data_IF_088766847306
#
_entry.id   IF_088766847306
#
_cell.length_a   1.000
_cell.length_b   1.000
_cell.length_c   1.000
_cell.angle_alpha   90.00
_cell.angle_beta   90.00
_cell.angle_gamma   90.00
#
_symmetry.space_group_name_H-M   'P 1'
#
loop_
_entity.id
_entity.type
_entity.pdbx_description
1 polymer ?
#
# COMPACT_ATOMS: atom_id res chain seq x y z
N UNK A 1 10.91 10.18 4.01
CA UNK A 1 11.76 10.54 4.99
C UNK A 1 11.40 12.00 5.55
N UNK A 2 11.30 12.98 5.77
CA UNK A 2 10.44 13.82 6.22
C UNK A 2 9.15 14.18 6.10
N UNK A 3 8.61 13.85 5.43
CA UNK A 3 7.28 13.98 5.04
C UNK A 3 6.28 12.88 6.42
N UNK A 4 7.38 11.85 6.75
CA UNK A 4 6.86 10.83 7.52
C UNK A 4 6.63 11.18 8.73
N UNK A 5 8.43 11.78 9.11
CA UNK A 5 8.45 12.61 10.55
C UNK A 5 7.31 13.74 10.81
N UNK A 6 7.64 14.46 9.73
CA UNK A 6 6.60 15.42 9.74
C UNK A 6 4.66 15.51 10.25
N UNK A 7 4.59 14.19 9.66
CA UNK A 7 3.30 13.28 9.50
C UNK A 7 3.35 12.94 11.42
N UNK A 8 4.24 12.05 11.60
CA UNK A 8 4.09 11.50 12.97
C UNK A 8 4.46 12.81 14.04
N UNK A 9 4.68 14.03 14.10
CA UNK A 9 4.84 14.86 14.78
C UNK A 9 3.74 15.57 14.99
N UNK A 10 3.34 15.83 13.74
CA UNK A 10 2.30 17.25 13.84
C UNK A 10 1.02 16.46 13.56
N UNK A 11 0.64 15.55 12.69
CA UNK A 11 -0.59 14.65 12.80
C UNK A 11 -1.02 13.72 14.13
N UNK A 12 0.27 13.05 13.40
CA UNK A 12 0.55 11.89 15.24
C UNK A 12 -0.67 10.94 14.67
N UNK A 13 0.26 9.53 15.14
CA UNK A 13 -0.41 8.03 14.05
C UNK A 13 -2.16 8.14 15.04
N UNK A 14 -2.76 7.68 14.50
CA UNK A 14 -4.04 7.29 15.25
C UNK A 14 -3.82 6.26 16.47
N UNK A 15 -4.75 6.37 17.34
CA UNK A 15 -4.19 5.56 18.92
C UNK A 15 -4.78 3.97 18.39
N UNK A 16 -4.00 3.16 18.80
CA UNK A 16 -3.80 1.81 18.12
C UNK A 16 -2.53 1.59 17.27
N UNK A 17 -2.23 2.44 16.46
CA UNK A 17 -1.72 2.28 15.24
C UNK A 17 0.13 2.31 15.69
N UNK A 18 0.30 1.34 15.86
CA UNK A 18 1.67 1.24 16.29
C UNK A 18 2.88 1.79 15.30
N UNK A 19 2.67 1.47 13.68
CA UNK A 19 3.69 2.63 12.77
C UNK A 19 2.53 2.70 11.72
N UNK A 20 2.50 3.98 11.28
CA UNK A 20 1.78 4.47 9.90
C UNK A 20 3.03 3.63 8.83
N UNK A 21 1.97 3.60 7.87
CA UNK A 21 2.56 2.53 6.38
C UNK A 21 2.54 3.64 5.21
N UNK A 22 3.43 4.00 3.86
CA UNK A 22 3.35 4.38 3.07
C UNK A 22 2.35 3.59 2.43
N UNK A 23 1.36 3.70 1.31
CA UNK A 23 0.83 2.92 0.44
C UNK A 23 1.39 3.10 -0.68
N UNK A 24 1.11 2.40 -2.00
CA UNK A 24 1.08 2.68 -3.41
C UNK A 24 0.40 1.68 -4.02
N UNK A 25 -0.36 2.37 -4.93
CA UNK A 25 -1.12 1.89 -6.36
C UNK A 25 -0.25 1.02 -6.62
N UNK A 26 -1.08 -0.04 -7.44
CA UNK A 26 -0.51 -1.41 -8.35
C UNK A 26 -1.03 -1.38 -9.06
N UNK A 27 -0.96 -1.49 -10.31
CA UNK A 27 -2.00 -2.01 -11.65
C UNK A 27 -2.14 -3.44 -11.64
N UNK A 28 -3.60 -3.74 -12.04
CA UNK A 28 -3.79 -4.96 -12.42
C UNK A 28 -3.35 -5.40 -13.83
N UNK A 29 -2.81 -6.14 -14.07
CA UNK A 29 -3.18 -6.65 -15.85
C UNK A 29 -4.53 -7.23 -15.97
N UNK A 30 -5.28 -7.43 -15.12
CA UNK A 30 -7.22 -7.59 -15.68
C UNK A 30 -8.02 -6.14 -15.62
N UNK A 31 -7.29 -4.83 -15.30
CA UNK A 31 -7.83 -3.91 -15.08
C UNK A 31 -8.01 -3.55 -13.66
N UNK A 32 -8.18 -2.25 -12.99
CA UNK A 32 -8.53 -1.92 -11.60
C UNK A 32 -7.25 -2.14 -10.39
N UNK A 33 -7.51 -1.96 -9.64
CA UNK A 33 -5.70 -1.31 -8.60
C UNK A 33 -5.70 -2.36 -7.61
N UNK A 34 -4.27 -2.44 -7.19
CA UNK A 34 -3.96 -3.08 -5.92
C UNK A 34 -3.45 -2.05 -5.13
N UNK A 35 -3.21 -2.25 -3.97
CA UNK A 35 -2.12 -1.35 -3.10
C UNK A 35 -1.65 -1.92 -2.28
N UNK A 36 -0.09 -1.31 -2.33
CA UNK A 36 0.81 -1.97 -1.81
C UNK A 36 1.64 -1.63 -0.75
N UNK A 37 1.93 -2.19 0.37
CA UNK A 37 2.01 -1.18 1.73
C UNK A 37 3.03 -2.08 2.47
N UNK A 38 3.97 -1.96 3.52
CA UNK A 38 4.74 -0.51 3.24
C UNK A 38 5.50 -0.25 2.09
N UNK A 39 5.95 0.82 1.98
CA UNK A 39 6.99 0.94 0.90
C UNK A 39 7.85 1.79 1.12
N UNK A 40 8.18 2.11 2.47
CA UNK A 40 9.14 2.66 3.19
C UNK A 40 8.88 3.59 4.14
N UNK A 41 8.48 3.40 4.58
CA UNK A 41 7.98 4.33 5.59
C UNK A 41 8.96 3.48 6.92
N UNK A 42 9.21 2.23 6.96
CA UNK A 42 9.72 1.24 7.98
C UNK A 42 10.44 -0.02 7.51
N UNK A 43 11.65 0.57 7.67
CA UNK A 43 12.11 -0.46 6.68
C UNK A 43 12.37 -1.93 7.35
N UNK A 44 12.32 -1.95 8.83
CA UNK A 44 12.13 -2.94 9.89
C UNK A 44 10.83 -2.84 10.43
N UNK A 45 10.04 -3.93 10.31
CA UNK A 45 9.00 -4.47 10.74
C UNK A 45 8.68 -5.19 11.67
N UNK A 46 7.99 -5.22 12.89
CA UNK A 46 7.16 -6.31 13.88
C UNK A 46 6.38 -7.03 13.27
N UNK A 47 5.69 -8.06 13.40
CA UNK A 47 4.77 -8.97 12.90
C UNK A 47 3.60 -8.15 13.31
N UNK A 48 3.29 -7.40 14.26
CA UNK A 48 1.98 -6.64 14.55
C UNK A 48 1.62 -5.34 13.20
N UNK A 49 3.10 -4.61 13.12
CA UNK A 49 3.10 -3.52 11.69
C UNK A 49 2.40 -4.56 10.54
N UNK A 50 2.93 -5.54 10.21
CA UNK A 50 2.35 -6.07 9.12
C UNK A 50 0.83 -6.26 8.53
N UNK A 51 0.52 -6.78 10.20
CA UNK A 51 -1.13 -7.15 10.82
C UNK A 51 -1.49 -6.09 10.63
N UNK A 52 -1.18 -5.18 10.95
CA UNK A 52 -1.96 -3.55 10.85
C UNK A 52 -2.17 -2.93 9.53
N UNK A 53 -0.92 -2.87 8.45
CA UNK A 53 -0.90 -2.93 7.56
C UNK A 53 -1.82 -3.42 6.38
N UNK A 54 -1.51 -4.53 6.64
CA UNK A 54 -3.26 -5.17 5.85
C UNK A 54 -4.76 -4.93 6.02
N UNK A 55 -4.84 -5.11 7.62
CA UNK A 55 -5.42 -3.67 8.07
C UNK A 55 -6.56 -2.79 7.23
N UNK A 56 -5.37 -1.53 6.93
CA UNK A 56 -5.57 -0.54 6.89
C UNK A 56 -5.64 -0.51 5.78
N UNK A 57 -4.70 -1.60 4.73
CA UNK A 57 -5.09 -1.56 3.18
C UNK A 57 -6.14 -2.16 2.97
N UNK A 58 -6.73 -2.67 3.77
CA UNK A 58 -8.25 -3.48 3.77
C UNK A 58 -8.90 -2.42 3.35
N UNK A 59 -9.19 -1.59 4.57
CA UNK A 59 -9.77 -0.56 4.68
C UNK A 59 -9.99 0.73 3.69
N UNK A 60 -8.16 0.63 3.35
CA UNK A 60 -8.43 1.50 2.42
C UNK A 60 -8.73 0.99 0.57
N UNK A 61 -8.24 -0.09 0.59
CA UNK A 61 -8.80 -0.88 -1.00
C UNK A 61 -10.35 -0.73 -0.75
N UNK A 62 -11.24 -0.42 -0.02
CA UNK A 62 -12.59 -0.72 0.32
C UNK A 62 -13.15 0.59 -0.06
N UNK A 63 -12.62 1.36 0.58
CA UNK A 63 -13.52 3.04 0.58
C UNK A 63 -12.33 3.80 -0.73
N UNK A 64 -11.37 3.48 -1.00
CA UNK A 64 -10.49 4.33 -1.82
C UNK A 64 -10.77 3.98 -3.40
N UNK A 65 -10.43 2.31 -3.58
CA UNK A 65 -10.52 1.56 -4.93
C UNK A 65 -12.17 0.94 -5.36
N UNK A 66 -12.95 1.20 -4.30
CA UNK A 66 -14.12 0.20 -4.06
C UNK A 66 -14.08 -1.37 -4.10
N UNK A 67 -13.21 -1.78 -3.91
CA UNK A 67 -13.09 -3.22 -3.84
C UNK A 67 -13.49 -3.74 -2.47
N UNK A 68 -14.77 -4.14 -2.66
CA UNK A 68 -15.59 -4.71 -1.35
C UNK A 68 -14.54 -6.02 -1.04
N UNK A 69 -14.08 -6.46 0.26
CA UNK A 69 -13.73 -7.75 0.47
C UNK A 69 -12.49 -7.93 -0.39
N UNK A 70 -11.69 -6.88 -0.27
CA UNK A 70 -10.26 -6.99 -0.84
C UNK A 70 -9.55 -8.07 -0.33
N UNK A 71 -8.84 -8.87 -0.96
CA UNK A 71 -8.03 -10.00 -0.64
C UNK A 71 -6.63 -9.67 -0.58
N UNK A 72 -6.15 -9.44 1.51
CA UNK A 72 -4.83 -9.35 1.79
C UNK A 72 -4.06 -10.34 1.70
N UNK A 73 -2.78 -10.39 0.37
CA UNK A 73 -1.74 -10.94 0.67
C UNK A 73 -0.49 -10.73 1.19
N UNK A 74 0.07 -11.77 1.93
CA UNK A 74 1.62 -11.35 2.74
C UNK A 74 2.47 -11.68 1.14
N UNK A 75 3.38 -10.73 1.16
CA UNK A 75 4.42 -10.73 0.27
C UNK A 75 5.76 -11.71 0.41
N UNK A 76 5.90 -12.46 -0.17
CA UNK A 76 7.03 -13.68 0.51
C UNK A 76 7.39 -14.27 -0.86
N UNK A 77 8.09 -15.43 -0.60
CA UNK A 77 9.18 -16.33 -1.44
C UNK A 77 8.60 -17.51 -1.68
N UNK A 78 7.43 -17.92 -1.23
CA UNK A 78 6.81 -19.33 -1.61
C UNK A 78 5.62 -18.72 -1.04
N UNK A 79 4.30 -19.52 -1.35
CA UNK A 79 3.22 -19.58 -1.40
C UNK A 79 2.11 -20.27 0.01
N UNK A 80 3.73 -21.31 0.25
CA UNK A 80 3.35 -22.37 1.78
C UNK A 80 3.38 -21.66 2.73
N UNK A 81 2.61 -21.68 3.94
CA UNK A 81 2.69 -20.60 4.87
C UNK A 81 4.04 -20.92 5.97
N UNK A 82 4.37 -21.92 5.79
CA UNK A 82 5.99 -21.87 6.83
C UNK A 82 6.77 -21.21 6.02
N UNK A 83 6.97 -20.58 4.88
CA UNK A 83 7.66 -19.33 3.71
C UNK A 83 8.11 -18.44 4.37
N UNK A 84 9.23 -18.11 3.96
CA UNK A 84 9.58 -16.59 4.70
C UNK A 84 10.64 -16.27 5.60
N UNK A 85 10.79 -15.13 6.14
CA UNK A 85 12.01 -15.23 6.76
C UNK A 85 10.73 -15.10 8.29
N UNK A 86 11.94 -14.95 9.62
CA UNK A 86 10.77 -14.92 10.98
C UNK A 86 9.89 -13.72 10.51
N UNK A 87 10.20 -12.71 10.23
CA UNK A 87 9.01 -11.85 10.34
C UNK A 87 7.77 -11.86 9.33
N UNK A 88 8.05 -13.00 8.10
CA UNK A 88 6.61 -13.52 7.34
C UNK A 88 5.91 -14.53 8.32
N UNK A 89 6.88 -15.15 8.02
CA UNK A 89 5.95 -16.69 9.26
C UNK A 89 5.28 -16.12 10.53
N UNK A 90 5.63 -15.52 11.31
CA UNK A 90 5.05 -14.77 12.31
C UNK A 90 4.10 -13.77 12.10
N UNK A 91 4.15 -13.41 10.83
CA UNK A 91 3.19 -12.37 10.53
C UNK A 91 1.74 -12.81 10.14
N UNK A 92 2.27 -14.29 9.34
CA UNK A 92 1.08 -14.89 8.75
C UNK A 92 0.52 -15.84 9.83
N UNK A 93 1.05 -16.28 10.96
CA UNK A 93 0.54 -17.09 12.50
C UNK A 93 -0.70 -15.88 12.34
N UNK A 94 -0.16 -15.00 12.74
CA UNK A 94 -0.87 -13.55 13.45
C UNK A 94 -2.19 -13.31 12.32
N UNK A 95 -2.03 -13.38 10.80
CA UNK A 95 -3.06 -12.97 10.08
C UNK A 95 -4.15 -14.29 9.78
N UNK A 96 -3.36 -15.29 9.76
CA UNK A 96 -4.79 -16.49 9.48
C UNK A 96 -5.60 -16.94 9.77
N UNK A 97 -5.90 -16.53 11.35
CA UNK A 97 -7.21 -16.76 11.88
C UNK A 97 -8.04 -15.35 11.87
N UNK A 98 -7.77 -14.11 11.56
CA UNK A 98 -8.82 -13.12 11.34
C UNK A 98 -9.86 -13.40 10.51
N UNK A 99 -10.79 -12.95 11.04
CA UNK A 99 -11.94 -12.96 10.08
C UNK A 99 -12.58 -11.92 9.69
N UNK A 100 -12.01 -10.50 10.20
CA UNK A 100 -12.51 -8.94 9.47
C UNK A 100 -11.40 -8.57 8.57
N UNK A 101 -10.23 -9.46 8.12
CA UNK A 101 -9.69 -9.30 6.80
C UNK A 101 -9.69 -10.30 6.02
N UNK A 102 -9.68 -10.11 4.82
CA UNK A 102 -9.94 -11.65 4.20
C UNK A 102 -8.56 -11.98 3.07
N UNK A 103 -7.64 -12.41 4.67
CA UNK A 103 -6.42 -12.77 4.21
C UNK A 103 -6.10 -14.05 3.17
N UNK A 104 -5.76 -14.18 2.19
CA UNK A 104 -5.48 -15.06 1.54
C UNK A 104 -3.96 -15.47 1.51
N UNK A 105 -3.44 -15.54 2.29
CA UNK A 105 -1.89 -15.95 2.76
C UNK A 105 -0.94 -15.49 1.61
N UNK A 106 0.13 -16.73 1.61
CA UNK A 106 1.59 -15.81 1.04
C UNK A 106 0.82 -15.52 -0.55
N UNK A 107 1.68 -14.65 -1.10
CA UNK A 107 2.11 -14.37 -2.58
C UNK A 107 3.34 -13.75 -2.80
N UNK A 108 3.75 -14.75 -3.71
CA UNK A 108 4.97 -14.00 -4.49
C UNK A 108 5.21 -12.81 -5.30
N UNK A 109 6.21 -12.65 -5.65
CA UNK A 109 6.39 -11.19 -6.27
C UNK A 109 5.88 -11.11 -8.23
N UNK A 110 5.56 -12.68 -8.14
CA UNK A 110 5.07 -13.07 -9.56
C UNK A 110 3.80 -12.71 -9.58
N UNK A 111 2.88 -12.48 -8.15
CA UNK A 111 1.49 -12.29 -8.37
C UNK A 111 0.65 -10.62 -7.82
N UNK A 112 2.12 -9.85 -7.44
CA UNK A 112 1.66 -8.14 -7.83
C UNK A 112 1.18 -7.90 -8.43
N UNK A 113 1.04 -8.34 -9.76
CA UNK A 113 -0.06 -7.83 -10.88
C UNK A 113 -1.41 -8.56 -11.57
N UNK A 114 -1.18 -9.75 -11.03
CA UNK A 114 -2.22 -10.83 -11.03
C UNK A 114 -3.67 -10.59 -9.74
N UNK A 115 -4.84 -11.50 -10.07
CA UNK A 115 -5.93 -11.06 -9.33
C UNK A 115 -5.85 -11.53 -8.15
N UNK A 116 -4.65 -12.17 -7.22
CA UNK A 116 -4.28 -13.45 -6.14
C UNK A 116 -4.42 -12.25 -5.30
N UNK A 117 -4.13 -11.17 -4.84
CA UNK A 117 -4.11 -10.36 -4.00
C UNK A 117 -4.73 -8.76 -4.49
N UNK A 118 -5.79 -8.14 -3.66
CA UNK A 118 -5.95 -6.85 -4.10
C UNK A 118 -5.22 -5.69 -3.06
N UNK A 119 -4.73 -6.21 -2.03
CA UNK A 119 -3.92 -5.37 -0.98
C UNK A 119 -2.92 -6.71 -0.41
N UNK A 120 -1.36 -5.94 -0.85
CA UNK A 120 -0.06 -6.91 -0.79
C UNK A 120 1.18 -6.07 0.40
N UNK A 121 0.68 -6.86 1.56
CA UNK A 121 1.53 -6.68 2.66
C UNK A 121 2.75 -6.73 3.24
N UNK A 122 3.87 -5.96 3.41
CA UNK A 122 5.35 -6.14 3.49
C UNK A 122 6.00 -5.15 4.18
N UNK A 123 7.06 -5.75 4.77
CA UNK A 123 8.11 -4.20 5.15
C UNK A 123 8.20 -3.70 4.06
N UNK A 124 8.61 -2.01 4.94
CA UNK A 124 9.34 -1.20 4.07
C UNK A 124 10.83 -1.51 2.98
N UNK A 125 11.51 -2.30 3.72
CA UNK A 125 12.43 -2.22 2.73
C UNK A 125 11.88 -3.14 1.43
N UNK A 126 11.21 -4.60 1.89
CA UNK A 126 10.80 -5.07 0.46
C UNK A 126 9.69 -4.50 -0.40
N UNK A 127 9.16 -3.56 0.11
CA UNK A 127 7.89 -2.92 -0.64
C UNK A 127 8.76 -2.05 -1.23
N UNK A 128 9.73 -1.29 -1.06
CA UNK A 128 10.31 -0.25 -1.43
C UNK A 128 11.25 -0.78 -2.63
N UNK A 129 11.89 -2.05 -2.64
CA UNK A 129 12.56 -2.46 -3.22
C UNK A 129 11.73 -2.72 -4.66
N UNK A 130 10.71 -3.55 -4.37
CA UNK A 130 9.51 -3.77 -5.12
C UNK A 130 9.30 -2.57 -5.88
N UNK A 131 8.66 -1.50 -5.59
CA UNK A 131 8.20 -0.32 -6.10
C UNK A 131 8.97 0.31 -7.04
N UNK A 132 10.52 0.19 -6.74
CA UNK A 132 11.41 1.06 -7.63
C UNK A 132 11.82 0.09 -8.57
N UNK A 133 11.72 -1.60 -8.85
CA UNK A 133 12.08 -2.02 -9.96
C UNK A 133 10.96 -1.82 -10.99
N UNK A 134 9.69 -1.84 -10.39
CA UNK A 134 8.38 -1.44 -11.27
C UNK A 134 8.25 -0.49 -11.68
N UNK A 135 8.65 0.63 -10.83
CA UNK A 135 8.92 1.87 -11.50
C UNK A 135 10.26 1.92 -12.68
N UNK A 136 11.05 1.03 -12.28
CA UNK A 136 12.24 0.94 -13.39
C UNK A 136 11.77 0.29 -14.74
N UNK A 137 10.52 -0.59 -14.95
CA UNK A 137 10.27 -1.03 -15.72
C UNK A 137 9.17 0.01 -16.99
N UNK A 138 8.41 0.25 -15.98
CA UNK A 138 7.49 1.58 -17.15
C UNK A 138 8.71 2.85 -17.32
N UNK A 139 9.84 3.28 -16.91
CA UNK A 139 10.52 3.97 -17.41
C UNK A 139 11.48 3.38 -18.69
N UNK A 140 11.85 1.92 -18.27
CA UNK A 140 12.19 1.67 -19.86
C UNK A 140 11.41 1.66 -20.93
N UNK A 141 9.80 1.19 -20.77
CA UNK A 141 9.48 0.98 -22.13
C UNK A 141 8.82 2.14 -22.76
N UNK A 142 8.88 3.24 -21.71
CA UNK A 142 8.94 4.55 -22.48
C UNK A 142 10.37 5.12 -22.95
N UNK A 143 11.38 4.55 -22.54
CA UNK A 143 12.71 4.99 -23.71
C UNK A 143 12.60 4.11 -24.41
N UNK A 144 12.01 2.56 -24.69
CA UNK A 144 12.07 2.45 -25.66
C UNK A 144 10.82 2.26 -26.75
N UNK A 145 9.83 3.29 -26.55
CA UNK A 145 8.93 3.56 -27.23
C UNK A 145 7.60 2.76 -27.02
N UNK A 146 7.52 1.53 -26.50
CA UNK A 146 6.31 1.10 -25.96
C UNK A 146 5.25 1.74 -25.50
N UNK A 147 4.27 1.31 -26.35
CA UNK A 147 3.02 1.84 -26.05
C UNK A 147 2.05 0.34 -25.16
N UNK A 148 1.95 0.77 -23.98
CA UNK A 148 1.03 -0.18 -23.68
C UNK A 148 0.24 0.39 -22.22
N UNK A 149 -1.27 0.18 -22.60
CA UNK A 149 -1.97 0.26 -21.65
C UNK A 149 -1.88 0.11 -20.21
N UNK A 150 -0.88 -1.12 -19.60
CA UNK A 150 -0.32 -1.91 -18.41
C UNK A 150 0.40 -0.80 -17.81
N UNK A 151 1.56 -0.61 -18.54
CA UNK A 151 2.57 0.31 -18.53
C UNK A 151 2.28 1.65 -17.86
N UNK A 152 1.22 2.12 -18.82
CA UNK A 152 0.86 3.37 -18.88
C UNK A 152 0.17 3.93 -17.19
N UNK A 153 0.01 2.63 -16.90
CA UNK A 153 -1.35 2.77 -15.23
C UNK A 153 0.21 2.93 -14.06
N UNK A 154 1.65 2.46 -14.55
CA UNK A 154 2.45 2.81 -13.49
C UNK A 154 2.92 4.06 -13.19
N UNK A 155 2.25 4.99 -14.05
CA UNK A 155 2.32 7.02 -14.02
C UNK A 155 1.88 7.05 -13.03
N UNK A 156 2.60 7.65 -11.46
CA UNK A 156 1.97 7.84 -10.42
C UNK A 156 0.94 9.27 -10.51
N UNK A 157 1.90 10.01 -11.65
CA UNK A 157 1.45 11.15 -11.62
C UNK A 157 -0.74 11.42 -11.70
N UNK A 158 -0.82 10.33 -12.11
CA UNK A 158 -2.54 10.25 -12.35
C UNK A 158 -2.91 10.05 -11.27
N UNK A 159 -2.24 9.75 -9.89
CA UNK A 159 -3.11 8.94 -9.08
C UNK A 159 -2.52 9.66 -7.57
N UNK A 160 -1.94 10.93 -7.69
CA UNK A 160 -1.70 11.79 -6.57
C UNK A 160 -0.84 11.32 -5.47
N UNK A 161 0.21 10.70 -5.83
CA UNK A 161 0.89 10.64 -4.88
C UNK A 161 1.06 9.65 -4.19
N UNK A 162 1.56 9.06 -3.07
CA UNK A 162 1.50 7.90 -2.40
C UNK A 162 1.20 8.41 -0.78
N UNK A 163 0.26 8.17 -0.37
CA UNK A 163 -0.93 8.69 0.74
C UNK A 163 -0.07 7.54 1.96
N UNK A 164 -0.05 8.56 3.48
CA UNK A 164 0.57 7.85 4.34
C UNK A 164 -1.06 7.48 5.28
N UNK A 165 -0.95 5.81 5.33
CA UNK A 165 -2.01 5.38 5.99
C UNK A 165 -1.88 5.47 7.59
N UNK A 166 -2.44 5.55 8.77
CA UNK A 166 -1.86 5.48 10.11
C UNK A 166 -2.13 6.82 10.83
N UNK A 167 -2.40 7.35 10.09
CA UNK A 167 -1.90 8.92 10.64
C UNK A 167 -3.10 9.69 11.22
N UNK A 168 -3.71 10.61 12.02
CA UNK A 168 -5.01 11.01 12.49
C UNK A 168 -5.77 12.44 11.16
N UNK A 169 -4.72 12.13 10.33
CA UNK A 169 -5.43 13.79 9.00
C UNK A 169 -5.35 12.65 7.40
N UNK A 170 -5.50 12.77 6.84
CA UNK A 170 -5.04 12.23 5.28
C UNK A 170 -3.63 13.39 5.13
N UNK A 171 -2.44 12.69 4.98
CA UNK A 171 -1.37 13.18 4.03
C UNK A 171 -0.82 12.59 3.05
N UNK A 172 -0.41 12.96 1.92
CA UNK A 172 0.01 12.23 0.71
C UNK A 172 1.47 13.08 0.73
N UNK A 173 2.48 12.12 -0.08
CA UNK A 173 3.63 12.18 -0.40
C UNK A 173 3.70 12.27 -2.10
N UNK A 174 3.83 13.90 -2.29
CA UNK A 174 4.83 13.95 -3.92
C UNK A 174 6.30 13.54 -4.22
N UNK A 175 6.32 13.38 -5.44
CA UNK A 175 7.83 13.47 -5.77
C UNK A 175 8.16 14.97 -5.82
N UNK A 176 9.70 15.11 -5.90
CA UNK A 176 10.33 16.90 -5.68
C UNK A 176 9.62 17.33 -7.10
N UNK A 177 9.78 16.30 -7.95
CA UNK A 177 9.13 16.63 -9.89
C UNK A 177 8.04 16.79 -10.10
N UNK A 178 6.88 16.82 -9.15
CA UNK A 178 5.58 16.70 -9.26
C UNK A 178 4.92 17.74 -10.13
N UNK A 179 4.40 17.63 -11.40
CA UNK A 179 4.13 18.07 -12.45
C UNK A 179 2.38 18.76 -11.81
N UNK A 180 1.79 19.67 -13.02
CA UNK A 180 0.95 20.34 -11.72
C UNK A 180 -0.39 19.79 -12.29
N UNK A 181 0.11 18.32 -13.20
CA UNK A 181 -1.31 17.62 -12.87
C UNK A 181 -0.94 16.99 -12.09
N UNK A 182 -0.21 15.85 -11.23
CA UNK A 182 0.20 15.48 -9.74
C UNK A 182 -0.42 15.94 -8.69
N UNK A 183 -0.09 16.99 -8.64
CA UNK A 183 -0.48 18.36 -7.76
C UNK A 183 -1.84 18.16 -7.08
N UNK A 184 -3.04 18.51 -8.66
CA UNK A 184 -4.31 18.37 -8.55
C UNK A 184 -4.77 17.18 -8.39
N UNK A 185 -3.82 15.81 -8.69
CA UNK A 185 -4.41 14.95 -8.41
C UNK A 185 -4.10 14.55 -6.74
N UNK A 186 -3.15 14.88 -5.97
CA UNK A 186 -2.86 14.88 -4.72
C UNK A 186 -3.61 15.49 -4.23
N UNK A 187 -4.16 16.59 -4.53
CA UNK A 187 -5.43 17.42 -3.74
C UNK A 187 -6.99 16.33 -3.79
N UNK A 188 -6.87 16.22 -4.80
CA UNK A 188 -8.10 15.32 -5.43
C UNK A 188 -8.56 13.79 -4.43
N UNK A 189 -7.00 13.10 -4.09
CA UNK A 189 -6.83 12.21 -3.31
C UNK A 189 -7.27 12.43 -2.03
N UNK A 190 -6.52 13.61 -1.66
CA UNK A 190 -6.74 13.90 -0.07
C UNK A 190 -7.70 14.41 0.10
N UNK A 191 -8.90 15.09 -0.93
CA UNK A 191 -10.29 15.22 -0.69
C UNK A 191 -11.29 13.77 -0.67
N UNK A 192 -10.90 12.99 -1.69
CA UNK A 192 -11.69 11.83 -1.65
C UNK A 192 -11.82 10.97 -0.39
N UNK A 193 -9.80 10.78 0.11
CA UNK A 193 -9.91 10.19 1.77
C UNK A 193 -10.39 11.17 3.14
N UNK A 194 -10.82 12.49 2.65
CA UNK A 194 -12.02 13.54 3.97
C UNK A 194 -13.76 12.68 3.55
N UNK A 195 -13.61 12.69 2.05
CA UNK A 195 -15.21 12.52 2.10
C UNK A 195 -15.77 11.33 2.21
N UNK A 196 -14.67 9.62 2.06
CA UNK A 196 -14.91 8.76 2.84
C UNK A 196 -14.87 8.50 3.72
N UNK A 197 -14.14 9.03 4.87
CA UNK A 197 -14.17 9.33 6.42
C UNK A 197 -13.36 8.04 6.91
N UNK A 198 -12.14 8.10 6.11
CA UNK A 198 -11.07 7.15 6.00
C UNK A 198 -10.66 7.05 7.46
N UNK A 199 -9.88 7.99 8.01
CA UNK A 199 -9.38 8.29 9.30
C UNK A 199 -10.24 7.64 10.61
N UNK A 200 -11.89 7.94 10.50
CA UNK A 200 -12.20 7.59 11.28
C UNK A 200 -12.98 5.57 11.13
N UNK A 201 -12.96 5.53 10.30
CA UNK A 201 -12.83 3.83 9.56
C UNK A 201 -11.95 3.69 10.31
N UNK A 202 -10.16 3.78 10.12
CA UNK A 202 -9.17 3.42 10.80
C UNK A 202 -9.06 3.42 12.42
N UNK A 203 -9.84 4.36 12.71
CA UNK A 203 -10.40 4.61 14.15
C UNK A 203 -10.90 3.34 14.93
N UNK A 204 -12.23 3.14 14.27
CA UNK A 204 -12.68 2.55 14.86
C UNK A 204 -12.36 0.63 14.89
N UNK A 205 -11.46 0.71 13.95
CA UNK A 205 -10.72 -0.55 13.80
C UNK A 205 -9.31 -0.96 14.47
N UNK A 206 -9.42 -0.04 15.31
CA UNK A 206 -7.85 -0.13 16.36
C UNK A 206 -8.19 0.75 17.75
N UNK A 207 -9.57 1.03 17.87
CA UNK A 207 -9.87 1.52 19.11
C UNK A 207 -11.01 0.00 19.94
#
# INVERSE_FOLDING_TARGET
GAMLVGAMFSVKTIPGVIRPAIATIVPKVKGGYGTLLDVGANADCKPDNLLQFGIMGSIYAEHIHGIENAKVGLMNIGEEEEKGNLLSQAAYTLMKDLKFINFVGNIEGRDLFNEKADVIVCDGFTGNVVLKLAESFYVLTLKKGMKDEFFDRFNYEQYGGSPILGVNAPVIIGHGISSPEAIKNMILHSKEMIETKIVEKFKSAFN
#
